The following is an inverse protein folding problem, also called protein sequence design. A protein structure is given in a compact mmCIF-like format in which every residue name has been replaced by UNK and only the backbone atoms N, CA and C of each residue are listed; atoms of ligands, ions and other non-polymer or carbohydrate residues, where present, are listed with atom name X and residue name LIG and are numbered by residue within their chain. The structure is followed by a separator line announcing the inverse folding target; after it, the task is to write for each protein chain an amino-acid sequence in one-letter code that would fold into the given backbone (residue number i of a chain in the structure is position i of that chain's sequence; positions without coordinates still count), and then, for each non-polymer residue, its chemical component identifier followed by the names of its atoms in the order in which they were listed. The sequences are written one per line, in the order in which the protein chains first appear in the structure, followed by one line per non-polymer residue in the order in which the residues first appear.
data_IF_754312039820
#
_entry.id   IF_754312039820
#
_cell.length_a   1.000
_cell.length_b   1.000
_cell.length_c   1.000
_cell.angle_alpha   90.00
_cell.angle_beta   90.00
_cell.angle_gamma   90.00
#
_symmetry.space_group_name_H-M   'P 1'
#
loop_
_entity.id
_entity.type
_entity.pdbx_description
1 polymer ?
#
# COMPACT_ATOMS: atom_id res chain seq x y z
N UNK A 1 -63.25 1.45 -10.72
CA UNK A 1 -62.13 2.34 -11.21
C UNK A 1 -60.98 2.77 -10.71
N UNK A 2 -60.44 1.52 -11.44
CA UNK A 2 -58.75 1.48 -11.75
C UNK A 2 -58.47 0.50 -13.13
N UNK A 3 -59.41 -0.06 -13.48
CA UNK A 3 -59.93 -0.92 -14.85
C UNK A 3 -59.15 0.16 -16.02
N UNK A 4 -59.55 1.54 -16.37
CA UNK A 4 -59.38 2.06 -17.19
C UNK A 4 -58.45 2.87 -17.43
N UNK A 5 -57.19 2.57 -16.73
CA UNK A 5 -56.57 4.34 -16.61
C UNK A 5 -54.96 3.48 -17.63
N UNK A 6 -55.26 1.89 -17.39
CA UNK A 6 -54.04 1.32 -18.61
C UNK A 6 -54.69 1.24 -19.98
N UNK A 7 -55.73 0.98 -20.11
CA UNK A 7 -56.19 1.30 -21.78
C UNK A 7 -56.32 1.99 -22.71
N UNK A 8 -55.70 3.21 -22.10
CA UNK A 8 -55.35 4.84 -22.75
C UNK A 8 -54.48 4.88 -23.40
N UNK A 9 -53.48 4.32 -23.00
CA UNK A 9 -51.86 4.47 -23.01
C UNK A 9 -51.73 3.84 -24.19
N UNK A 10 -51.27 4.77 -25.36
CA UNK A 10 -50.72 4.37 -26.73
C UNK A 10 -49.30 3.55 -26.57
N UNK A 11 -49.64 2.22 -27.60
CA UNK A 11 -48.28 1.14 -27.30
C UNK A 11 -46.94 1.50 -27.57
N UNK A 12 -46.41 2.66 -28.19
CA UNK A 12 -45.38 3.14 -28.46
C UNK A 12 -44.94 3.67 -26.58
N UNK A 13 -45.87 3.99 -25.84
CA UNK A 13 -45.43 4.19 -24.29
C UNK A 13 -45.38 3.19 -23.86
N UNK A 14 -46.24 2.45 -24.02
CA UNK A 14 -46.59 1.31 -23.39
C UNK A 14 -44.75 0.29 -23.76
N UNK A 15 -44.39 0.15 -24.64
CA UNK A 15 -43.32 -0.25 -25.08
C UNK A 15 -41.84 0.46 -24.21
N UNK A 16 -41.73 1.73 -24.66
CA UNK A 16 -41.35 2.85 -24.03
C UNK A 16 -40.86 2.43 -22.43
N UNK A 17 -41.95 2.37 -21.51
CA UNK A 17 -42.14 1.77 -20.04
C UNK A 17 -41.82 0.51 -19.91
N UNK A 18 -41.78 -0.46 -21.01
CA UNK A 18 -41.51 -2.11 -20.68
C UNK A 18 -40.05 -2.06 -20.79
N UNK A 19 -39.38 -0.97 -21.53
CA UNK A 19 -37.79 -0.98 -22.26
C UNK A 19 -37.32 -0.57 -21.05
N UNK A 20 -38.06 0.59 -20.37
CA UNK A 20 -37.19 1.07 -19.01
C UNK A 20 -37.70 0.36 -17.79
N UNK A 21 -38.13 -0.42 -17.71
CA UNK A 21 -38.66 -1.84 -16.72
C UNK A 21 -37.40 -2.47 -16.98
N UNK A 22 -37.29 -3.11 -18.12
CA UNK A 22 -36.25 -4.01 -18.34
C UNK A 22 -34.78 -3.49 -18.11
N UNK A 23 -34.56 -2.70 -18.93
CA UNK A 23 -33.34 -1.71 -18.27
C UNK A 23 -32.77 -1.69 -17.04
N UNK A 24 -33.58 -1.14 -16.26
CA UNK A 24 -33.83 -0.78 -14.83
C UNK A 24 -33.54 -2.14 -13.89
N UNK A 25 -34.70 -3.60 -14.12
CA UNK A 25 -34.35 -4.66 -14.14
C UNK A 25 -32.39 -5.33 -14.44
N UNK A 26 -32.58 -5.43 -15.60
CA UNK A 26 -31.09 -5.79 -15.63
C UNK A 26 -30.02 -5.04 -15.17
N UNK A 27 -30.13 -3.60 -14.61
CA UNK A 27 -29.26 -2.96 -14.33
C UNK A 27 -29.08 -3.48 -13.05
N UNK A 28 -30.22 -3.41 -12.13
CA UNK A 28 -30.18 -3.93 -10.69
C UNK A 28 -29.78 -5.47 -10.41
N UNK A 29 -30.05 -6.40 -11.46
CA UNK A 29 -29.74 -7.83 -11.55
C UNK A 29 -27.94 -7.68 -12.36
N UNK A 30 -27.72 -6.63 -12.44
CA UNK A 30 -25.97 -6.70 -12.98
C UNK A 30 -25.64 -6.14 -11.86
N UNK A 31 -26.44 -4.95 -11.12
CA UNK A 31 -25.49 -4.45 -9.90
C UNK A 31 -25.19 -5.87 -9.03
N UNK A 32 -26.49 -6.72 -8.29
CA UNK A 32 -26.82 -7.33 -7.34
C UNK A 32 -25.57 -8.67 -7.68
N UNK A 33 -25.56 -8.80 -8.91
CA UNK A 33 -24.38 -9.94 -9.81
C UNK A 33 -22.97 -9.19 -9.07
N UNK A 34 -23.36 -7.89 -9.43
CA UNK A 34 -21.37 -7.36 -9.25
C UNK A 34 -21.29 -7.13 -7.28
N UNK A 35 -22.39 -6.82 -6.94
CA UNK A 35 -22.37 -7.17 -5.59
C UNK A 35 -22.04 -8.44 -5.05
N UNK A 36 -22.59 -9.37 -5.69
CA UNK A 36 -22.42 -10.63 -5.53
C UNK A 36 -20.77 -10.96 -5.30
N UNK A 37 -20.42 -10.34 -6.22
CA UNK A 37 -18.71 -10.53 -6.79
C UNK A 37 -17.87 -9.88 -5.72
N UNK A 38 -18.37 -8.78 -4.79
CA UNK A 38 -17.58 -8.05 -4.11
C UNK A 38 -17.76 -6.23 -4.65
N UNK A 39 -18.37 -6.03 -5.52
CA UNK A 39 -18.44 -4.51 -5.85
C UNK A 39 -19.18 -3.94 -5.08
N UNK A 40 -18.72 -2.61 -4.27
CA UNK A 40 -18.95 -1.81 -3.25
C UNK A 40 -19.80 -0.70 -3.81
N UNK A 41 -21.13 -0.56 -3.44
CA UNK A 41 -21.93 1.06 -3.88
C UNK A 41 -21.01 1.86 -3.70
N UNK A 42 -21.01 2.61 -5.07
CA UNK A 42 -20.31 4.30 -4.37
C UNK A 42 -20.93 4.70 -3.59
N UNK A 43 -20.28 5.56 -2.54
CA UNK A 43 -20.40 6.39 -1.25
C UNK A 43 -21.18 7.27 -1.81
N UNK A 44 -22.32 7.90 -0.84
CA UNK A 44 -23.38 8.81 -1.52
C UNK A 44 -22.75 10.39 -1.59
N UNK A 45 -21.63 10.64 -1.00
CA UNK A 45 -20.44 12.16 -1.69
C UNK A 45 -19.95 11.53 -3.19
N UNK A 46 -19.22 10.14 -3.45
CA UNK A 46 -18.69 10.27 -4.41
C UNK A 46 -20.08 10.18 -5.93
N UNK A 47 -21.08 9.71 -5.06
CA UNK A 47 -22.46 9.72 -6.22
C UNK A 47 -22.95 11.31 -6.11
N UNK A 48 -23.01 12.22 -5.49
CA UNK A 48 -22.97 13.45 -5.12
C UNK A 48 -21.88 14.32 -6.47
N UNK A 49 -20.54 13.95 -6.35
CA UNK A 49 -20.43 14.05 -7.27
C UNK A 49 -20.03 13.96 -8.61
N UNK A 50 -20.66 13.38 -9.00
CA UNK A 50 -21.71 12.34 -10.50
C UNK A 50 -20.00 11.59 -10.69
N UNK A 51 -19.58 10.86 -9.82
CA UNK A 51 -18.00 10.03 -9.90
C UNK A 51 -18.76 8.73 -10.34
N UNK A 52 -19.37 8.19 -9.87
CA UNK A 52 -20.26 6.89 -9.61
C UNK A 52 -19.97 5.71 -11.03
N UNK A 53 -19.73 6.61 -11.82
CA UNK A 53 -18.91 5.83 -13.32
C UNK A 53 -17.60 5.02 -12.73
N UNK A 54 -16.90 6.44 -12.67
CA UNK A 54 -15.63 6.14 -12.17
C UNK A 54 -15.50 5.19 -10.85
N UNK A 55 -16.28 5.41 -10.09
CA UNK A 55 -16.11 4.53 -9.14
C UNK A 55 -16.31 3.29 -9.37
N UNK A 56 -17.39 2.70 -10.08
CA UNK A 56 -17.61 1.31 -10.81
C UNK A 56 -17.10 0.46 -11.55
N UNK A 57 -15.66 1.59 -12.11
CA UNK A 57 -14.55 1.09 -13.02
C UNK A 57 -13.58 0.64 -12.09
N UNK A 58 -13.46 1.09 -11.07
CA UNK A 58 -12.16 1.20 -9.74
C UNK A 58 -12.70 -0.12 -9.44
N UNK A 59 -14.38 -0.62 -8.85
CA UNK A 59 -14.50 -1.96 -8.16
C UNK A 59 -14.36 -3.00 -9.63
N UNK A 60 -14.19 -3.26 -10.55
CA UNK A 60 -14.08 -3.85 -11.90
C UNK A 60 -12.40 -3.95 -11.49
N UNK A 61 -11.59 -2.88 -11.75
CA UNK A 61 -10.65 -2.88 -11.32
C UNK A 61 -9.59 -3.98 -9.86
N UNK A 62 -9.96 -3.43 -8.74
CA UNK A 62 -9.78 -3.95 -7.24
C UNK A 62 -10.99 -4.98 -7.00
N UNK A 63 -11.61 -6.15 -7.50
CA UNK A 63 -11.95 -6.52 -7.43
C UNK A 63 -11.02 -8.08 -7.16
N UNK A 64 -11.05 -8.39 -5.94
CA UNK A 64 -10.02 -9.53 -5.41
C UNK A 64 -10.25 -10.85 -6.25
N UNK A 65 -9.26 -11.73 -6.80
CA UNK A 65 -8.98 -12.87 -7.07
C UNK A 65 -8.58 -13.60 -5.57
N UNK A 66 -9.23 -14.71 -5.40
CA UNK A 66 -8.90 -15.57 -4.27
C UNK A 66 -8.91 -17.21 -4.86
N UNK A 67 -8.28 -17.71 -4.11
CA UNK A 67 -8.38 -19.06 -3.86
C UNK A 67 -8.85 -19.70 -2.51
N UNK A 68 -9.95 -19.98 -2.63
CA UNK A 68 -10.54 -20.77 -1.48
C UNK A 68 -11.86 -19.57 -1.31
N UNK A 69 -11.89 -19.82 0.12
CA UNK A 69 -13.20 -18.59 0.61
C UNK A 69 -12.26 -17.01 1.43
N UNK A 70 -12.81 -16.42 1.25
CA UNK A 70 -12.38 -15.15 2.53
C UNK A 70 -12.52 -15.18 3.54
N UNK A 71 -13.42 -16.46 4.21
CA UNK A 71 -13.40 -16.25 5.70
C UNK A 71 -12.14 -17.77 6.21
N UNK A 72 -11.30 -18.24 5.10
CA UNK A 72 -10.63 -19.57 5.34
C UNK A 72 -9.53 -18.66 5.89
N UNK A 73 -9.23 -17.21 5.59
CA UNK A 73 -8.13 -16.50 5.68
C UNK A 73 -7.57 -16.11 7.19
N UNK A 74 -9.05 -16.06 7.86
CA UNK A 74 -9.07 -15.46 9.45
C UNK A 74 -8.01 -16.65 10.10
N UNK A 75 -7.72 -18.07 9.40
CA UNK A 75 -6.57 -18.88 10.28
C UNK A 75 -5.47 -19.25 9.15
N UNK A 76 -5.82 -18.88 8.31
CA UNK A 76 -4.46 -19.15 7.32
C UNK A 76 -3.47 -18.17 7.52
N UNK A 77 -2.04 -19.01 8.16
CA UNK A 77 -0.73 -18.06 8.53
C UNK A 77 -0.11 -17.67 7.41
N UNK A 78 0.00 -17.98 5.90
CA UNK A 78 -0.05 -17.37 4.89
C UNK A 78 -0.47 -16.31 4.08
N UNK A 79 -1.89 -16.69 4.86
CA UNK A 79 -3.02 -15.00 4.38
C UNK A 79 -2.55 -13.89 5.03
N UNK A 80 -2.48 -14.45 6.33
CA UNK A 80 -1.76 -13.30 7.20
C UNK A 80 0.03 -12.68 6.81
N UNK A 81 0.86 -13.65 6.53
CA UNK A 81 2.38 -13.21 5.75
C UNK A 81 1.43 -12.44 4.66
N UNK A 82 0.64 -12.93 3.72
CA UNK A 82 0.35 -12.09 2.33
C UNK A 82 0.21 -10.81 2.23
N UNK A 83 -0.72 -10.52 3.94
CA UNK A 83 -2.03 -9.11 3.78
C UNK A 83 -0.78 -8.23 3.10
N UNK A 84 0.09 -7.65 3.64
CA UNK A 84 0.44 -6.23 3.34
C UNK A 84 0.87 -6.20 1.60
N UNK A 85 0.84 -7.66 1.25
CA UNK A 85 1.40 -7.66 -0.84
C UNK A 85 -0.47 -7.51 -1.36
N UNK A 86 -1.12 -7.26 -0.43
CA UNK A 86 -2.60 -7.47 -1.17
C UNK A 86 -2.63 -6.03 -2.23
N UNK A 87 -2.44 -4.98 -1.37
CA UNK A 87 -2.46 -3.50 -1.79
C UNK A 87 -2.21 -3.54 -3.13
N UNK A 88 -1.19 -4.14 -4.02
CA UNK A 88 -0.60 -4.42 -4.64
C UNK A 88 -1.09 -5.49 -5.80
N UNK A 89 -1.28 -6.48 -5.05
CA UNK A 89 -2.27 -8.18 -6.16
C UNK A 89 -3.58 -7.50 -7.07
N UNK A 90 -4.32 -6.62 -5.92
CA UNK A 90 -5.97 -5.95 -6.25
C UNK A 90 -5.44 -5.15 -7.31
N UNK A 91 -4.38 -4.61 -7.81
CA UNK A 91 -3.94 -3.64 -8.99
C UNK A 91 -3.62 -4.15 -9.69
N UNK A 92 -2.86 -5.51 -9.70
CA UNK A 92 -2.34 -6.15 -10.83
C UNK A 92 -2.92 -7.71 -11.01
N UNK A 93 -4.07 -7.78 -11.09
CA UNK A 93 -4.69 -9.11 -11.44
C UNK A 93 -3.90 -10.61 -10.98
N UNK A 94 -3.68 -10.00 -9.48
CA UNK A 94 -2.99 -10.90 -8.80
C UNK A 94 -3.97 -11.96 -7.84
N UNK A 95 -3.44 -13.24 -7.64
CA UNK A 95 -4.19 -14.00 -6.92
C UNK A 95 -3.86 -13.49 -5.29
N UNK A 96 -4.69 -13.00 -4.60
CA UNK A 96 -3.99 -12.20 -3.57
C UNK A 96 -3.87 -12.94 -2.29
N UNK A 97 -4.17 -14.22 -2.13
CA UNK A 97 -3.42 -15.06 -1.00
C UNK A 97 -3.07 -16.30 -1.88
N UNK A 98 -2.08 -16.14 -2.73
CA UNK A 98 -0.93 -17.00 -3.58
C UNK A 98 0.32 -15.91 -3.44
N UNK A 99 1.22 -16.98 -2.95
CA UNK A 99 2.58 -16.44 -2.99
C UNK A 99 2.98 -16.63 -4.56
N UNK A 100 2.99 -17.19 -5.52
CA UNK A 100 2.99 -17.63 -6.70
C UNK A 100 2.21 -16.45 -7.16
N UNK A 101 2.92 -15.74 -8.40
CA UNK A 101 1.99 -14.62 -9.62
C UNK A 101 1.51 -15.47 -10.67
N UNK A 102 0.26 -14.91 -10.82
CA UNK A 102 -0.71 -15.23 -12.57
C UNK A 102 0.22 -14.66 -13.23
N UNK A 103 0.56 -13.00 -13.34
CA UNK A 103 1.67 -12.65 -14.74
C UNK A 103 3.16 -12.53 -13.99
N UNK A 104 3.92 -13.88 -13.97
CA UNK A 104 5.20 -13.15 -13.81
C UNK A 104 6.16 -12.52 -14.68
N UNK A 105 5.89 -12.44 -15.74
CA UNK A 105 5.98 -11.50 -17.22
C UNK A 105 6.15 -9.91 -16.88
N UNK A 106 4.94 -9.49 -16.42
CA UNK A 106 4.63 -8.25 -15.97
C UNK A 106 4.93 -7.86 -15.16
N UNK A 107 4.87 -8.94 -13.70
CA UNK A 107 5.87 -8.23 -12.59
C UNK A 107 7.20 -8.32 -13.43
N UNK A 108 7.65 -8.70 -14.08
CA UNK A 108 9.46 -8.30 -14.09
C UNK A 108 9.54 -7.19 -14.96
N UNK A 109 8.54 -6.90 -15.91
CA UNK A 109 9.16 -5.69 -16.82
C UNK A 109 8.81 -4.50 -15.85
N UNK A 110 7.79 -4.61 -14.76
CA UNK A 110 7.60 -3.55 -13.58
C UNK A 110 8.68 -3.32 -12.79
N UNK A 111 9.28 -4.63 -12.29
CA UNK A 111 10.39 -4.08 -11.48
C UNK A 111 11.51 -3.43 -11.90
N UNK A 112 11.72 -4.02 -13.14
CA UNK A 112 13.08 -3.07 -14.36
C UNK A 112 12.82 -1.91 -14.76
N UNK A 113 11.33 -1.85 -14.76
CA UNK A 113 11.14 0.23 -15.05
C UNK A 113 11.22 0.79 -14.32
N UNK A 114 10.25 0.24 -13.08
CA UNK A 114 10.02 1.47 -11.93
C UNK A 114 11.26 1.28 -10.64
N UNK A 115 11.74 0.51 -10.36
CA UNK A 115 12.37 -0.15 -9.51
C UNK A 115 14.13 -0.38 -9.90
N UNK A 116 13.96 -0.28 -11.30
CA UNK A 116 15.35 -0.88 -11.46
C UNK A 116 16.12 -2.15 -11.24
N UNK A 117 15.12 -3.49 -10.56
CA UNK A 117 16.21 -4.53 -10.47
C UNK A 117 15.64 -5.25 -11.81
N UNK A 118 16.55 -5.96 -11.68
CA UNK A 118 16.70 -7.05 -12.61
C UNK A 118 17.38 -8.28 -11.94
N UNK A 119 17.98 -8.59 -11.05
CA UNK A 119 18.61 -9.73 -10.44
C UNK A 119 17.99 -9.59 -8.74
N UNK A 120 18.48 -10.70 -8.26
CA UNK A 120 18.37 -11.35 -6.91
C UNK A 120 19.07 -10.40 -5.85
N UNK A 121 20.57 -9.93 -5.68
CA UNK A 121 21.11 -9.01 -5.54
C UNK A 121 20.41 -7.35 -5.34
N UNK A 122 19.74 -6.85 -6.08
CA UNK A 122 19.32 -5.21 -6.33
C UNK A 122 18.30 -5.95 -5.71
N UNK A 123 17.14 -6.93 -5.72
CA UNK A 123 15.98 -7.14 -5.10
C UNK A 123 16.36 -7.17 -3.04
N UNK A 124 17.16 -7.82 -3.07
CA UNK A 124 17.46 -7.76 -1.10
C UNK A 124 17.94 -6.38 -0.89
N UNK A 125 18.74 -5.59 -1.49
CA UNK A 125 19.15 -4.92 -1.01
C UNK A 125 18.08 -3.58 -1.30
N UNK A 126 17.09 -3.48 -1.87
CA UNK A 126 15.95 -3.20 -1.87
C UNK A 126 15.43 -3.17 -1.22
N UNK A 127 14.97 -4.50 -1.00
CA UNK A 127 14.06 -5.12 0.31
C UNK A 127 14.65 -4.38 1.38
N UNK A 128 15.65 -4.57 1.86
CA UNK A 128 16.62 -3.86 2.73
C UNK A 128 16.54 -2.74 3.31
N UNK A 129 16.45 -1.70 2.14
CA UNK A 129 16.39 -0.38 2.31
C UNK A 129 14.99 0.28 2.64
N UNK A 130 14.09 -0.43 2.23
CA UNK A 130 12.34 -0.20 2.58
C UNK A 130 12.80 -0.61 4.06
N UNK A 131 12.70 -1.85 4.60
CA UNK A 131 12.96 -1.98 6.09
C UNK A 131 13.51 -1.52 6.65
N UNK A 132 14.12 -0.49 6.64
CA UNK A 132 15.09 0.01 7.25
C UNK A 132 14.84 1.78 7.83
N UNK A 133 14.55 2.18 6.46
CA UNK A 133 14.39 3.45 6.23
C UNK A 133 13.28 3.95 4.73
N UNK A 134 13.79 3.85 3.70
CA UNK A 134 13.07 4.58 2.59
C UNK A 134 12.60 5.40 2.61
N UNK A 135 11.64 6.06 2.21
CA UNK A 135 10.83 7.52 2.19
C UNK A 135 10.47 8.25 3.42
N UNK A 136 10.04 7.04 4.57
CA UNK A 136 9.65 7.32 5.87
C UNK A 136 10.87 8.08 6.56
N UNK A 137 11.87 7.97 6.32
CA UNK A 137 13.05 8.54 6.92
C UNK A 137 13.63 10.18 5.68
N UNK A 138 12.93 10.90 5.12
CA UNK A 138 12.67 11.25 4.40
C UNK A 138 11.77 12.19 4.83
N UNK A 139 10.16 12.27 5.07
CA UNK A 139 9.30 12.51 5.18
C UNK A 139 9.35 12.92 7.25
N UNK A 140 10.11 11.75 7.89
CA UNK A 140 10.79 12.66 9.30
C UNK A 140 11.70 13.36 9.61
N UNK A 141 12.50 13.45 8.40
CA UNK A 141 13.21 14.92 8.46
C UNK A 141 12.79 15.93 8.01
N UNK A 142 11.42 15.83 7.11
CA UNK A 142 11.47 17.14 6.78
C UNK A 142 9.98 17.32 7.47
N UNK A 143 9.79 17.13 8.65
CA UNK A 143 8.73 17.32 9.22
C UNK A 143 9.81 17.45 10.50
N UNK A 144 11.32 17.40 10.65
CA UNK A 144 11.75 18.20 11.90
C UNK A 144 12.48 19.55 11.40
N UNK A 145 11.93 19.29 9.78
CA UNK A 145 13.30 20.91 9.26
C UNK A 145 12.39 21.51 9.45
N UNK A 146 10.55 21.72 9.12
CA UNK A 146 9.21 22.81 9.10
C UNK A 146 9.12 23.08 10.67
N UNK A 147 9.38 21.95 11.30
CA UNK A 147 9.03 22.58 12.98
C UNK A 147 10.18 23.60 13.09
N UNK A 148 11.39 23.81 12.55
CA UNK A 148 12.73 24.62 12.90
C UNK A 148 12.21 25.95 12.95
N UNK A 149 11.95 27.01 13.47
CA UNK A 149 11.01 28.60 13.05
C UNK A 149 12.07 29.21 12.07
N UNK A 150 11.31 29.69 11.60
CA UNK A 150 11.99 30.11 9.55
C UNK A 150 12.44 29.63 8.78
N UNK A 151 13.04 28.08 8.82
CA UNK A 151 12.87 27.49 8.01
C UNK A 151 12.39 27.19 7.14
N UNK A 152 11.09 27.17 7.29
CA UNK A 152 10.10 26.46 5.88
C UNK A 152 10.02 27.82 5.36
N UNK A 153 9.77 29.51 6.18
CA UNK A 153 9.28 30.82 5.07
C UNK A 153 10.67 30.65 4.15
N UNK A 154 12.17 30.19 4.62
CA UNK A 154 13.39 30.65 3.92
C UNK A 154 13.32 29.42 2.88
N UNK A 155 12.91 28.27 3.36
CA UNK A 155 13.46 27.48 1.94
C UNK A 155 11.95 27.43 1.01
N UNK A 156 10.65 28.13 1.29
CA UNK A 156 9.57 27.86 0.81
C UNK A 156 10.06 29.32 -0.37
N UNK A 157 10.59 30.83 0.67
CA UNK A 157 11.04 31.44 -0.90
C UNK A 157 12.24 31.64 -1.58
N UNK A 158 13.36 30.25 -1.49
CA UNK A 158 14.20 29.70 -1.92
C UNK A 158 13.37 29.06 -3.52
N UNK A 159 12.41 28.27 -3.10
CA UNK A 159 12.11 27.13 -4.17
C UNK A 159 10.82 27.72 -4.54
N UNK A 160 10.29 29.44 -4.01
CA UNK A 160 9.08 29.92 -5.29
C UNK A 160 10.62 30.65 -6.11
N UNK A 161 11.38 30.50 -6.43
CA UNK A 161 12.22 30.95 -7.78
C UNK A 161 12.53 30.03 -8.70
N UNK A 162 11.84 28.80 -8.89
CA UNK A 162 12.01 28.15 -9.53
C UNK A 162 10.84 26.80 -9.91
N UNK A 163 10.40 26.59 -8.77
CA UNK A 163 8.97 25.74 -8.51
C UNK A 163 8.21 26.00 -9.98
N UNK A 164 8.21 27.01 -10.44
CA UNK A 164 7.19 27.02 -11.94
C UNK A 164 7.77 26.44 -12.97
N UNK A 165 9.27 26.14 -13.05
CA UNK A 165 10.12 25.38 -14.00
C UNK A 165 10.75 23.92 -13.68
N UNK A 166 10.48 23.53 -12.34
CA UNK A 166 11.08 22.52 -11.89
C UNK A 166 9.93 21.79 -10.64
N UNK A 167 9.45 20.36 -11.34
CA UNK A 167 9.04 19.54 -11.05
C UNK A 167 9.43 19.16 -9.73
N UNK A 168 10.91 19.07 -9.63
CA UNK A 168 11.46 18.44 -7.63
C UNK A 168 11.31 19.90 -6.95
N UNK A 169 11.50 20.67 -7.22
CA UNK A 169 11.12 22.32 -6.63
C UNK A 169 9.59 22.27 -6.45
N UNK A 170 8.89 22.11 -6.95
CA UNK A 170 7.40 22.43 -7.03
C UNK A 170 6.89 21.68 -5.84
N UNK A 171 7.29 20.32 -6.12
CA UNK A 171 7.24 18.73 -5.16
C UNK A 171 7.58 19.62 -3.76
N UNK A 172 8.69 19.96 -3.55
CA UNK A 172 9.33 19.78 -2.15
C UNK A 172 8.66 20.86 -1.85
N UNK A 173 8.01 22.20 -1.95
CA UNK A 173 7.51 22.75 -1.54
C UNK A 173 6.41 23.01 -1.46
N UNK A 174 5.50 22.03 -2.36
CA UNK A 174 4.14 21.53 -2.00
C UNK A 174 4.02 20.47 -0.53
N UNK A 175 5.12 19.71 -0.48
CA UNK A 175 5.25 18.62 0.68
C UNK A 175 5.49 19.53 2.04
N UNK A 176 6.84 20.44 2.00
CA UNK A 176 6.42 21.75 3.03
C UNK A 176 5.29 22.33 3.32
N UNK A 177 4.53 22.86 2.36
CA UNK A 177 3.21 23.38 2.71
C UNK A 177 2.01 22.62 3.27
N UNK A 178 2.28 21.38 3.05
CA UNK A 178 1.01 20.64 3.22
C UNK A 178 1.63 19.91 5.35
N UNK A 179 3.36 19.89 5.19
CA UNK A 179 3.40 19.79 6.66
C UNK A 179 3.07 20.90 7.66
N UNK A 180 3.32 22.62 7.07
CA UNK A 180 3.10 23.19 8.11
C UNK A 180 1.25 23.48 7.81
N UNK A 181 0.95 22.91 7.30
CA UNK A 181 -1.21 23.02 7.06
C UNK A 181 -1.16 21.57 7.84
N UNK A 182 -0.76 20.72 8.20
CA UNK A 182 -0.97 19.26 9.20
C UNK A 182 -1.54 18.62 8.36
N UNK A 183 -1.97 18.96 7.09
CA UNK A 183 -3.25 18.07 6.12
C UNK A 183 -3.25 16.81 6.32
N UNK A 184 -4.11 15.86 6.67
CA UNK A 184 -4.55 14.62 6.74
C UNK A 184 -3.52 14.22 8.04
N UNK A 185 -3.24 15.15 8.68
CA UNK A 185 -2.60 14.74 10.25
C UNK A 185 -1.24 14.17 10.08
N UNK A 186 -0.17 14.49 8.91
CA UNK A 186 0.85 14.06 8.94
C UNK A 186 2.02 14.82 10.09
N UNK A 187 1.83 15.26 10.73
CA UNK A 187 2.45 15.56 12.00
C UNK A 187 2.86 14.64 12.63
N UNK A 188 1.47 14.13 13.11
CA UNK A 188 1.45 12.57 14.27
C UNK A 188 1.32 11.24 13.60
N UNK A 189 1.53 11.28 11.70
CA UNK A 189 1.95 9.95 11.08
C UNK A 189 3.13 9.41 11.43
N UNK A 190 3.15 8.04 11.73
CA UNK A 190 4.15 7.12 10.90
C UNK A 190 4.18 6.71 9.55
N UNK A 191 5.03 7.17 8.88
CA UNK A 191 5.36 7.14 7.55
C UNK A 191 5.26 5.38 7.20
N UNK A 192 5.58 4.57 8.05
CA UNK A 192 5.95 3.22 8.14
C UNK A 192 5.61 2.13 6.57
N UNK A 193 4.35 2.44 6.60
CA UNK A 193 3.18 1.48 5.89
C UNK A 193 3.51 1.42 4.16
N UNK A 194 4.31 3.07 3.93
CA UNK A 194 4.48 2.88 2.43
C UNK A 194 5.60 2.28 2.01
N UNK A 195 7.01 2.09 3.15
CA UNK A 195 7.79 1.31 2.81
C UNK A 195 7.76 -0.07 3.04
N UNK A 196 6.83 -0.61 4.04
CA UNK A 196 6.72 -2.07 4.50
C UNK A 196 5.86 -2.76 3.62
N UNK A 197 4.71 -2.11 2.95
CA UNK A 197 3.95 -2.74 2.05
C UNK A 197 4.30 -3.13 0.68
N UNK A 198 5.32 -1.74 0.00
CA UNK A 198 6.16 -2.07 -1.10
C UNK A 198 7.17 -3.07 -0.33
N UNK A 199 7.73 -3.53 0.09
CA UNK A 199 8.80 -4.93 0.71
C UNK A 199 8.07 -5.93 0.41
N UNK A 200 6.40 -5.79 0.86
CA UNK A 200 6.07 -7.00 0.60
C UNK A 200 5.87 -7.26 -0.60
N UNK A 201 5.54 -6.45 -1.16
CA UNK A 201 5.32 -6.61 -3.04
C UNK A 201 6.66 -6.91 -3.69
N UNK A 202 7.70 -6.30 -3.52
CA UNK A 202 8.90 -6.78 -4.14
C UNK A 202 9.26 -8.21 -3.34
N UNK A 203 9.00 -8.39 -2.04
CA UNK A 203 9.17 -9.91 -1.51
C UNK A 203 8.36 -10.96 -2.31
N UNK A 204 7.15 -10.34 -2.47
CA UNK A 204 5.85 -12.00 -3.42
C UNK A 204 6.62 -11.89 -4.89
N UNK A 205 7.07 -10.48 -5.41
CA UNK A 205 7.87 -10.39 -6.94
C UNK A 205 8.73 -11.16 -6.92
N UNK A 206 9.66 -11.31 -6.02
CA UNK A 206 11.05 -11.95 -5.83
C UNK A 206 10.65 -13.38 -6.01
N UNK A 207 10.14 -14.17 -5.05
CA UNK A 207 9.50 -15.20 -5.21
C UNK A 207 8.99 -15.80 -6.55
N UNK A 208 8.15 -14.91 -7.18
CA UNK A 208 7.58 -15.08 -8.66
C UNK A 208 8.44 -15.38 -9.29
N UNK A 209 9.70 -14.64 -9.69
CA UNK A 209 10.73 -14.60 -10.34
C UNK A 209 11.65 -15.38 -10.53
N UNK A 210 11.44 -16.32 -8.69
CA UNK A 210 12.72 -17.08 -8.41
C UNK A 210 14.05 -16.70 -8.04
N UNK A 211 13.96 -15.63 -7.70
CA UNK A 211 15.13 -14.77 -7.11
C UNK A 211 15.31 -15.24 -5.82
N UNK A 212 14.09 -15.57 -4.99
CA UNK A 212 13.92 -15.57 -3.26
C UNK A 212 12.96 -17.01 -3.80
N UNK A 213 13.93 -18.01 -2.79
CA UNK A 213 13.02 -19.25 -2.31
C UNK A 213 11.89 -18.96 -1.57
N UNK A 214 10.51 -19.87 -1.87
CA UNK A 214 9.41 -19.84 -0.55
C UNK A 214 10.16 -19.33 0.04
N UNK A 215 11.01 -20.13 1.26
CA UNK A 215 11.45 -20.21 2.50
C UNK A 215 11.74 -18.29 2.81
N UNK A 216 12.79 -17.99 2.15
CA UNK A 216 13.16 -16.59 2.18
C UNK A 216 12.03 -15.87 1.94
N UNK A 217 10.91 -16.59 0.65
CA UNK A 217 10.04 -15.43 0.72
C UNK A 217 8.63 -15.14 2.10
N UNK A 218 8.76 -16.31 2.74
CA UNK A 218 7.70 -16.54 3.79
C UNK A 218 8.17 -15.72 4.71
N UNK A 219 9.45 -15.95 5.10
CA UNK A 219 10.35 -15.36 6.52
C UNK A 219 10.19 -13.98 6.10
N UNK A 220 10.85 -13.62 4.91
CA UNK A 220 10.73 -11.78 4.57
C UNK A 220 9.65 -11.15 4.99
N UNK A 221 8.02 -12.26 4.58
CA UNK A 221 7.16 -11.29 4.64
C UNK A 221 6.81 -11.66 6.28
N UNK A 222 7.08 -12.71 6.69
CA UNK A 222 7.27 -12.44 8.83
C UNK A 222 7.99 -11.46 9.26
N UNK A 223 9.41 -11.27 8.61
CA UNK A 223 10.21 -9.58 8.84
C UNK A 223 9.19 -8.43 9.00
N UNK A 224 8.38 -8.41 7.73
CA UNK A 224 7.56 -7.21 7.35
C UNK A 224 6.31 -7.59 8.31
N UNK A 225 5.76 -8.93 8.56
CA UNK A 225 4.42 -8.34 9.35
C UNK A 225 5.26 -7.62 10.80
N UNK A 226 6.05 -8.45 11.76
CA UNK A 226 6.32 -8.06 12.73
C UNK A 226 6.91 -6.29 12.97
N UNK A 227 7.53 -5.96 11.72
CA UNK A 227 7.86 -4.59 11.61
C UNK A 227 6.11 -3.45 11.34
N UNK A 228 5.49 -3.91 10.79
CA UNK A 228 3.94 -3.33 10.78
C UNK A 228 3.40 -3.91 12.45
N UNK A 229 3.63 -4.89 13.34
CA UNK A 229 2.82 -5.07 14.14
C UNK A 229 3.96 -3.84 15.43
N UNK A 230 5.00 -3.44 15.06
CA UNK A 230 6.12 -2.72 15.75
C UNK A 230 5.22 -0.96 15.62
N UNK A 231 4.78 -0.81 14.34
CA UNK A 231 4.66 0.38 13.66
C UNK A 231 3.10 1.03 13.98
N UNK A 232 1.94 -0.53 14.24
CA UNK A 232 0.81 -0.24 13.99
C UNK A 232 0.07 -0.74 14.97
N UNK A 233 -1.11 -0.51 15.33
CA UNK A 233 -2.32 -1.18 16.31
C UNK A 233 -3.06 -2.23 15.45
N UNK A 234 -3.69 -1.60 14.23
CA UNK A 234 -4.54 -2.78 13.50
C UNK A 234 -4.06 -2.54 11.94
N UNK A 235 -5.20 -2.97 11.03
CA UNK A 235 -5.24 -2.91 9.64
C UNK A 235 -5.93 -1.62 9.29
N UNK A 236 -6.56 -1.43 9.76
CA UNK A 236 -7.54 0.07 9.57
C UNK A 236 -6.09 1.60 9.40
N UNK A 237 -5.50 1.36 10.97
CA UNK A 237 -4.40 2.34 10.73
C UNK A 237 -3.28 2.45 9.36
N UNK A 238 -2.84 0.52 9.45
CA UNK A 238 -2.06 0.55 8.29
C UNK A 238 -2.67 0.89 7.06
N UNK A 239 -3.65 0.84 6.90
CA UNK A 239 -4.00 1.54 5.79
C UNK A 239 -4.03 2.98 5.65
N UNK A 240 -4.32 3.52 6.63
CA UNK A 240 -4.80 4.93 6.76
C UNK A 240 -3.48 5.38 6.51
N UNK A 241 -2.31 5.16 6.99
CA UNK A 241 -0.57 5.86 7.17
C UNK A 241 -0.24 4.85 5.80
N UNK A 242 -0.62 3.92 5.33
CA UNK A 242 -0.08 3.80 3.92
C UNK A 242 -0.80 4.84 2.71
N UNK A 243 -1.92 4.92 3.03
CA UNK A 243 -2.52 5.85 1.92
C UNK A 243 -2.02 7.36 2.40
N UNK A 244 -1.90 8.11 3.11
CA UNK A 244 -1.43 9.31 3.58
C UNK A 244 0.05 9.20 2.88
N UNK A 245 0.72 8.14 3.34
CA UNK A 245 2.05 8.79 3.11
C UNK A 245 2.26 8.50 1.62
N UNK A 246 1.73 7.59 0.92
CA UNK A 246 1.58 7.20 -0.40
C UNK A 246 0.76 8.84 -1.07
N UNK A 247 0.09 9.71 -0.43
CA UNK A 247 -0.41 10.98 -1.26
C UNK A 247 1.24 12.23 -1.06
N UNK A 248 1.55 12.15 0.62
CA UNK A 248 2.63 12.61 0.25
C UNK A 248 3.87 12.48 -0.58
N UNK A 249 4.25 11.03 -1.10
CA UNK A 249 4.67 10.47 -1.73
C UNK A 249 4.42 10.98 -3.53
N UNK A 250 3.02 10.87 -3.83
CA UNK A 250 3.09 11.55 -5.01
C UNK A 250 3.37 12.66 -5.66
N UNK A 251 2.64 13.58 -4.32
CA UNK A 251 3.33 15.11 -4.47
C UNK A 251 2.25 15.42 -5.92
N UNK A 252 0.85 15.50 -5.93
CA UNK A 252 0.58 16.03 -7.43
C UNK A 252 -0.64 16.78 -7.27
N UNK A 253 -0.82 17.78 -8.42
CA UNK A 253 -1.60 18.92 -8.51
C UNK A 253 -3.16 17.86 -8.06
N UNK A 254 -4.35 19.12 -7.53
CA UNK A 254 -5.66 18.87 -6.83
C UNK A 254 -6.09 17.95 -8.09
N UNK A 255 -6.30 17.58 -9.58
CA UNK A 255 -7.48 17.46 -10.20
C UNK A 255 -6.41 16.00 -9.84
N UNK A 256 -5.47 15.62 -10.08
CA UNK A 256 -4.76 13.99 -9.83
C UNK A 256 -4.61 13.72 -8.62
N UNK A 257 -4.77 14.13 -7.09
CA UNK A 257 -4.73 14.34 -6.20
C UNK A 257 -6.25 13.53 -5.66
N UNK A 258 -7.08 14.14 -6.49
CA UNK A 258 -8.61 13.50 -6.46
C UNK A 258 -9.03 12.76 -6.86
N UNK A 259 -8.00 12.40 -8.16
CA UNK A 259 -9.06 10.91 -8.43
C UNK A 259 -7.55 9.81 -8.02
N UNK A 260 -6.28 10.17 -7.32
CA UNK A 260 -5.51 9.30 -6.57
C UNK A 260 -6.59 8.77 -5.05
N UNK A 261 -7.04 9.94 -4.68
CA UNK A 261 -7.93 9.78 -3.36
C UNK A 261 -9.43 8.92 -3.60
N UNK A 262 -9.72 8.77 -4.72
CA UNK A 262 -11.13 7.95 -5.39
C UNK A 262 -10.00 6.44 -5.37
N UNK A 263 -9.16 6.38 -6.37
CA UNK A 263 -8.48 5.09 -5.94
C UNK A 263 -8.21 4.25 -5.17
N UNK A 264 -7.37 5.15 -4.11
CA UNK A 264 -7.36 4.66 -2.84
C UNK A 264 -8.27 4.16 -1.97
N UNK A 265 -9.60 5.25 -1.76
CA UNK A 265 -11.18 4.59 -0.96
C UNK A 265 -11.66 4.09 -1.67
N UNK A 266 -11.36 3.52 -2.91
CA UNK A 266 -12.23 2.34 -3.39
C UNK A 266 -11.02 1.24 -2.68
N UNK A 267 -9.89 1.14 -3.43
CA UNK A 267 -9.07 0.19 -2.58
C UNK A 267 -9.07 -0.77 -1.29
N UNK A 268 -9.13 1.03 -0.34
CA UNK A 268 -9.92 0.60 0.98
C UNK A 268 -10.98 -0.05 1.42
N UNK A 269 -11.95 0.11 0.51
CA UNK A 269 -12.99 -1.10 1.15
C UNK A 269 -12.99 -2.17 0.13
N UNK A 270 -12.28 -2.57 -0.45
CA UNK A 270 -11.79 -4.20 -0.58
C UNK A 270 -10.63 -4.76 0.63
N UNK A 271 -10.22 -4.10 1.17
CA UNK A 271 -8.91 -4.04 2.48
C UNK A 271 -9.60 -3.93 3.73
N UNK A 272 -10.29 -2.67 4.12
CA UNK A 272 -10.56 -2.71 5.37
C UNK A 272 -12.13 -2.33 5.51
N UNK A 273 -12.97 -2.23 4.43
CA UNK A 273 -14.21 -2.01 4.39
C UNK A 273 -15.05 -3.46 5.25
N UNK A 274 -16.17 -3.38 5.13
CA UNK A 274 -17.40 -4.78 5.91
C UNK A 274 -16.76 -5.67 5.71
N UNK A 275 -16.40 -5.95 4.16
CA UNK A 275 -16.28 -7.34 3.46
C UNK A 275 -15.32 -7.32 3.03
N UNK A 276 -13.88 -6.47 3.57
CA UNK A 276 -12.91 -6.26 3.04
C UNK A 276 -11.86 -7.55 3.45
N UNK A 277 -10.71 -7.62 2.79
CA UNK A 277 -9.93 -8.56 2.94
C UNK A 277 -8.94 -8.67 3.79
N UNK A 278 -8.52 -7.85 4.44
CA UNK A 278 -7.31 -7.42 6.10
C UNK A 278 -8.48 -7.49 6.99
N UNK A 279 -10.00 -7.25 6.79
CA UNK A 279 -11.25 -7.80 7.78
C UNK A 279 -11.60 -8.74 8.32
N UNK A 280 -10.46 -9.53 7.56
CA UNK A 280 -11.08 -11.05 7.12
C UNK A 280 -9.95 -11.89 7.77
N UNK A 281 -8.85 -10.96 8.21
CA UNK A 281 -7.76 -11.35 8.95
C UNK A 281 -7.20 -10.57 9.90
N UNK A 282 -7.71 -11.42 11.57
CA UNK A 282 -7.29 -11.04 12.53
C UNK A 282 -6.08 -10.18 12.64
N UNK A 283 -5.66 -9.19 13.20
CA UNK A 283 -4.27 -8.25 13.09
C UNK A 283 -3.70 -8.55 13.98
N UNK A 284 -3.86 -9.63 15.17
CA UNK A 284 -3.06 -10.40 15.93
C UNK A 284 -2.95 -11.92 15.45
N UNK A 285 -3.68 -12.28 14.55
CA UNK A 285 -3.18 -13.47 14.20
C UNK A 285 -1.92 -14.16 13.92
N UNK A 286 -1.64 -15.33 14.61
CA UNK A 286 -0.54 -15.71 14.41
C UNK A 286 0.43 -16.29 13.09
N UNK A 287 1.23 -16.04 13.04
CA UNK A 287 2.60 -16.77 12.19
C UNK A 287 3.50 -16.96 12.63
N UNK A 288 4.21 -17.48 11.36
CA UNK A 288 5.63 -18.06 12.17
C UNK A 288 7.03 -17.33 12.40
N UNK A 289 7.36 -17.23 13.45
CA UNK A 289 8.51 -16.13 14.10
C UNK A 289 9.40 -16.30 13.19
N UNK A 290 9.74 -14.89 12.84
CA UNK A 290 10.73 -14.81 12.11
C UNK A 290 12.09 -15.04 12.02
N UNK A 291 13.04 -15.95 11.50
CA UNK A 291 14.46 -15.95 11.60
C UNK A 291 15.17 -14.90 10.77
N UNK A 292 14.66 -14.29 9.88
CA UNK A 292 15.83 -12.94 9.56
C UNK A 292 16.11 -13.39 8.43
N UNK A 293 16.23 -14.52 7.86
CA UNK A 293 16.75 -15.10 6.61
C UNK A 293 17.58 -14.27 5.67
N UNK A 294 16.64 -13.03 5.19
CA UNK A 294 17.31 -11.70 4.20
C UNK A 294 18.90 -11.67 5.11
N UNK A 295 18.53 -10.94 6.27
CA UNK A 295 19.97 -10.55 7.12
C UNK A 295 21.27 -11.49 6.85
N UNK A 296 21.12 -12.69 6.44
CA UNK A 296 22.19 -13.45 6.78
C UNK A 296 22.49 -13.50 5.05
N UNK A 297 21.67 -13.55 4.03
CA UNK A 297 22.44 -13.02 2.65
C UNK A 297 22.87 -11.73 2.60
N UNK A 298 22.31 -10.77 3.07
CA UNK A 298 22.65 -9.63 2.75
C UNK A 298 24.14 -9.33 3.81
N UNK A 299 24.52 -10.32 5.30
CA UNK A 299 26.09 -10.32 5.32
C UNK A 299 26.88 -11.09 4.06
N UNK A 300 26.54 -12.09 3.69
CA UNK A 300 27.24 -12.60 2.66
C UNK A 300 27.86 -11.74 1.73
N UNK A 301 26.58 -10.84 0.90
CA UNK A 301 26.77 -9.54 -0.02
C UNK A 301 27.61 -8.58 0.91
N UNK A 302 27.76 -8.79 1.67
CA UNK A 302 28.67 -7.26 2.66
C UNK A 302 27.58 -6.12 2.48
N UNK A 303 26.57 -6.49 2.74
CA UNK A 303 25.51 -5.85 2.46
C UNK A 303 24.64 -4.99 4.16
N UNK A 304 24.90 -5.69 4.95
CA UNK A 304 24.49 -5.41 6.41
C UNK A 304 25.08 -4.04 6.63
N UNK A 305 24.03 -3.45 7.33
CA UNK A 305 24.47 -1.49 8.07
C UNK A 305 23.88 -1.93 9.31
N UNK A 306 24.83 -1.19 10.11
CA UNK A 306 24.41 -1.01 11.51
C UNK A 306 24.46 -0.17 12.07
N UNK A 307 23.10 0.72 12.99
CA UNK A 307 23.23 2.37 13.73
C UNK A 307 24.55 2.20 14.20
N UNK A 308 24.29 4.12 14.27
CA UNK A 308 25.50 4.77 14.67
C UNK A 308 24.67 4.37 16.46
N UNK A 309 25.32 4.57 17.43
CA UNK A 309 25.15 4.65 18.50
C UNK A 309 24.44 5.71 18.96
N UNK A 310 24.38 6.80 18.39
CA UNK A 310 23.11 8.24 18.02
C UNK A 310 22.48 7.73 17.04
N UNK A 311 22.72 7.63 16.52
CA UNK A 311 21.11 6.94 15.75
C UNK A 311 20.19 6.20 16.49
N UNK A 312 20.92 5.08 16.70
CA UNK A 312 20.26 3.88 17.67
C UNK A 312 19.53 4.31 19.00
N UNK A 313 19.91 5.51 19.45
CA UNK A 313 18.72 6.61 20.58
C UNK A 313 17.85 6.77 20.07
N UNK A 314 17.56 7.29 18.77
CA UNK A 314 16.57 8.45 18.13
C UNK A 314 15.74 6.54 17.59
N UNK A 315 16.35 5.92 17.22
CA UNK A 315 15.36 4.86 16.06
C UNK A 315 13.83 4.51 16.88
N UNK A 316 13.75 3.99 16.40
CA UNK A 316 11.89 3.67 16.52
C UNK A 316 12.21 2.24 16.86
N UNK A 317 11.29 1.13 17.87
CA UNK A 317 11.39 0.12 18.45
C UNK A 317 11.39 -0.52 17.06
N UNK A 318 10.93 -0.56 16.00
CA UNK A 318 11.19 -1.74 14.95
C UNK A 318 12.90 -1.10 14.56
N UNK A 319 12.99 0.00 13.99
CA UNK A 319 14.95 -0.38 13.36
C UNK A 319 15.62 -0.48 14.83
N UNK A 320 15.15 -0.44 16.35
CA UNK A 320 16.25 -1.11 17.20
C UNK A 320 16.23 -2.92 17.15
N UNK A 321 14.91 -3.16 16.85
CA UNK A 321 14.65 -4.59 16.62
C UNK A 321 15.63 -5.14 15.60
N UNK A 322 15.07 -4.48 14.32
CA UNK A 322 16.28 -4.75 13.22
C UNK A 322 17.44 -4.75 13.31
N UNK A 323 18.40 -3.35 13.82
CA UNK A 323 19.35 -3.22 13.77
C UNK A 323 19.86 -3.93 14.34
N UNK A 324 19.41 -4.80 15.94
CA UNK A 324 19.28 -5.93 17.15
C UNK A 324 20.29 -7.20 16.15
N UNK A 325 19.17 -7.13 15.47
CA UNK A 325 19.07 -8.66 14.43
C UNK A 325 20.60 -8.46 13.65
N UNK A 326 20.39 -7.27 13.00
CA UNK A 326 21.92 -7.33 12.04
C UNK A 326 23.26 -7.18 12.75
N UNK A 327 23.21 -7.04 13.85
CA UNK A 327 24.34 -7.03 14.65
C UNK A 327 24.85 -8.07 15.35
N UNK A 328 23.79 -9.39 15.75
CA UNK A 328 24.18 -10.70 15.94
C UNK A 328 24.33 -11.41 14.91
N UNK A 329 24.54 -10.60 13.79
CA UNK A 329 25.05 -11.63 12.35
C UNK A 329 26.25 -10.15 11.57
N UNK A 330 26.69 -9.50 12.18
CA UNK A 330 28.15 -8.81 11.63
C UNK A 330 28.94 -9.54 12.37
N UNK A 331 30.03 -9.67 10.93
CA UNK A 331 31.60 -10.22 11.33
C UNK A 331 31.88 -9.29 12.54
N UNK A 332 32.92 -10.14 13.46
CA UNK A 332 33.18 -9.41 14.58
C UNK A 332 34.68 -8.72 14.36
N UNK A 333 35.01 -7.97 14.73
CA UNK A 333 36.67 -7.74 14.72
C UNK A 333 37.36 -8.39 15.69
N UNK A 334 39.00 -8.13 15.41
CA UNK A 334 39.60 -8.66 16.62
C UNK A 334 39.26 -8.33 18.23
N UNK A 335 39.05 -7.41 18.37
CA UNK A 335 38.35 -6.64 19.82
C UNK A 335 36.89 -7.48 20.14
N UNK A 336 35.97 -7.93 19.66
CA UNK A 336 34.82 -8.50 19.81
C UNK A 336 33.43 -7.20 19.87
N UNK A 337 34.04 -6.48 19.37
CA UNK A 337 33.01 -6.04 18.55
C UNK A 337 32.55 -5.61 17.17
N UNK A 338 31.26 -5.84 16.72
CA UNK A 338 30.67 -5.78 15.66
C UNK A 338 31.84 -4.60 14.79
N UNK A 339 31.96 -5.23 13.35
CA UNK A 339 32.29 -3.96 12.33
C UNK A 339 31.58 -3.28 12.10
N UNK A 340 31.37 -2.08 12.50
CA UNK A 340 30.58 -0.61 11.92
C UNK A 340 31.42 -0.45 10.87
N UNK A 341 31.01 -0.52 9.58
CA UNK A 341 30.94 -0.36 8.03
C UNK A 341 30.18 1.29 8.14
#
# INVERSE_FOLDING_TARGET
MLQNFLSDIPFPIWFAIGCVIVALATHYFKQAAARSKGAVPAPRDVRKAGKEGEWNKLNEHHTPHLRGKREDMATDPQARLLAPSMVYSLCNDEIVNQLKLAQPGAMKAMLERDWGITDREGLLRQIYSLLRAGHREDFAALRDRCARPGWADTEIARLNKTADSSMEDWERRWRIRRFLDNDRGIQTLDFAAWDLIRAANLTRAGAGQGWLSEDEAWDTLAVINRALQFSYSSWEETWEAFRITRWLWAAEGDAQTANNDLHDRNRGEFLVGKNGLWTAIPWDAPYPAPRFIILDALREMGALHLLSSVNWEDASAWEKDLDAQARTRAPMSIGGKPIVQ
#
